data_IF_589793622652
#
_entry.id   IF_589793622652
#
_cell.length_a   1.000
_cell.length_b   1.000
_cell.length_c   1.000
_cell.angle_alpha   90.00
_cell.angle_beta   90.00
_cell.angle_gamma   90.00
#
_symmetry.space_group_name_H-M   'P 1'
#
loop_
_entity.id
_entity.type
_entity.pdbx_description
1 polymer ?
#
# COMPACT_ATOMS: atom_id res chain seq x y z
N UNK A 1 -9.59 12.18 24.21
CA UNK A 1 -7.70 12.34 24.26
C UNK A 1 -7.63 11.03 24.28
N UNK A 2 -7.69 10.26 23.34
CA UNK A 2 -7.31 8.94 22.65
C UNK A 2 -5.50 8.86 22.02
N UNK A 3 -4.66 9.51 22.52
CA UNK A 3 -3.41 9.50 22.24
C UNK A 3 -2.48 9.55 23.29
N UNK A 4 -1.87 7.98 23.01
CA UNK A 4 -1.00 7.83 23.79
C UNK A 4 -0.19 6.84 23.31
N UNK A 5 -0.52 6.04 22.66
CA UNK A 5 0.16 4.41 22.41
C UNK A 5 0.07 4.10 21.21
N UNK A 6 0.90 4.76 19.92
CA UNK A 6 0.08 4.37 18.73
C UNK A 6 2.01 4.27 18.60
N UNK A 7 2.53 3.13 17.86
CA UNK A 7 4.27 3.09 17.60
C UNK A 7 4.09 3.97 16.22
N UNK A 8 5.45 3.94 16.24
CA UNK A 8 5.82 4.88 15.05
C UNK A 8 5.16 4.48 13.89
N UNK A 9 5.10 3.46 13.08
CA UNK A 9 4.82 2.62 12.52
C UNK A 9 3.21 3.16 12.30
N UNK A 10 2.44 2.98 13.21
CA UNK A 10 0.89 3.20 12.92
C UNK A 10 0.43 4.73 13.12
N UNK A 11 1.37 5.49 13.55
CA UNK A 11 1.17 7.00 13.44
C UNK A 11 1.28 7.56 11.78
N UNK A 12 2.07 6.34 11.24
CA UNK A 12 2.85 7.01 9.49
C UNK A 12 1.70 6.13 8.60
N UNK A 13 0.95 5.06 9.10
CA UNK A 13 -0.09 4.60 8.72
C UNK A 13 -1.18 5.93 8.85
N UNK A 14 -1.57 6.07 9.84
CA UNK A 14 -3.02 6.83 10.51
C UNK A 14 -2.37 8.39 9.75
N UNK A 15 -1.42 8.96 9.12
CA UNK A 15 -1.17 10.12 8.55
C UNK A 15 -1.85 9.71 7.19
N UNK A 16 -1.21 8.70 6.62
CA UNK A 16 -0.83 7.92 5.02
C UNK A 16 -2.97 8.09 5.12
N UNK A 17 -3.25 7.28 5.74
CA UNK A 17 -4.78 7.11 5.62
C UNK A 17 -5.16 8.45 5.64
N UNK A 18 -5.32 9.37 6.64
CA UNK A 18 -5.89 10.20 6.36
C UNK A 18 -5.98 11.21 5.36
N UNK A 19 -4.50 11.59 4.88
CA UNK A 19 -4.20 12.22 3.77
C UNK A 19 -4.75 11.58 2.71
N UNK A 20 -4.36 10.79 2.01
CA UNK A 20 -5.33 9.83 0.85
C UNK A 20 -6.50 10.03 1.19
N UNK A 21 -7.42 9.83 1.92
CA UNK A 21 -8.65 9.96 2.79
C UNK A 21 -9.44 10.91 2.06
N UNK A 22 -8.58 12.18 2.77
CA UNK A 22 -9.31 13.90 2.09
C UNK A 22 -8.66 14.02 1.02
N UNK A 23 -7.84 13.71 0.19
CA UNK A 23 -7.07 14.28 -1.04
C UNK A 23 -7.61 13.33 -2.15
N UNK A 24 -8.63 12.83 -2.05
CA UNK A 24 -9.21 11.94 -3.27
C UNK A 24 -9.61 13.29 -4.86
N UNK A 25 -8.55 13.26 -5.56
CA UNK A 25 -8.80 13.66 -6.73
C UNK A 25 -8.47 12.84 -7.10
N UNK A 26 -9.34 12.94 -8.67
CA UNK A 26 -8.44 12.05 -10.26
C UNK A 26 -7.33 11.42 -10.49
N UNK A 27 -7.16 10.12 -10.51
CA UNK A 27 -5.63 9.81 -10.54
C UNK A 27 -5.09 9.86 -9.15
N UNK A 28 -5.08 9.12 -7.93
CA UNK A 28 -4.23 9.63 -6.84
C UNK A 28 -3.10 7.89 -7.24
N UNK A 29 -1.72 8.57 -7.09
CA UNK A 29 -0.72 7.73 -7.03
C UNK A 29 -0.21 7.74 -5.65
N UNK A 30 -0.32 6.49 -4.67
CA UNK A 30 0.46 6.37 -3.32
C UNK A 30 2.01 5.20 -3.77
N UNK A 31 2.95 6.20 -3.21
CA UNK A 31 4.14 5.28 -2.69
C UNK A 31 4.23 5.21 -1.96
N UNK A 32 4.05 3.75 -1.25
CA UNK A 32 5.20 3.47 0.04
C UNK A 32 6.83 2.82 -0.21
N UNK A 33 7.50 3.33 0.80
CA UNK A 33 8.73 2.66 0.54
C UNK A 33 8.86 2.38 1.83
N UNK A 34 9.64 0.40 1.85
CA UNK A 34 9.56 -0.28 3.15
C UNK A 34 8.25 -0.89 4.00
N UNK A 35 7.13 -0.88 3.23
CA UNK A 35 6.03 -0.80 3.81
C UNK A 35 5.87 -2.05 5.13
N UNK A 36 6.56 -2.32 5.32
CA UNK A 36 7.34 -3.64 6.55
C UNK A 36 7.34 -2.71 7.80
N UNK A 37 8.46 -1.69 7.47
CA UNK A 37 9.16 -0.68 8.59
C UNK A 37 8.56 -0.32 9.63
N UNK A 38 9.26 -0.77 11.12
CA UNK A 38 8.55 -0.68 12.33
C UNK A 38 7.05 -1.12 12.48
N UNK A 39 6.64 -1.55 11.72
CA UNK A 39 4.99 -2.72 11.67
C UNK A 39 5.57 -3.47 12.11
N UNK A 40 4.46 -4.33 13.14
CA UNK A 40 4.37 -5.84 13.51
C UNK A 40 3.53 -6.50 12.67
N UNK A 41 3.73 -7.93 12.54
CA UNK A 41 3.96 -8.73 10.95
C UNK A 41 1.59 -8.67 11.08
N UNK A 42 1.50 -8.52 11.69
CA UNK A 42 -0.33 -8.46 11.72
C UNK A 42 -0.91 -7.31 11.29
N UNK A 43 0.50 -6.01 11.20
CA UNK A 43 0.04 -5.18 10.93
C UNK A 43 -0.34 -4.89 9.37
N UNK A 44 1.04 -5.24 8.84
CA UNK A 44 1.37 -5.32 7.49
C UNK A 44 0.31 -6.53 6.59
N UNK A 45 -0.03 -7.03 6.78
CA UNK A 45 -1.10 -7.98 6.52
C UNK A 45 -2.54 -7.25 6.36
N UNK A 46 -3.06 -6.56 7.64
CA UNK A 46 -3.94 -5.60 7.89
C UNK A 46 -4.24 -4.32 6.63
N UNK A 47 -2.58 -3.78 7.08
CA UNK A 47 -2.32 -2.21 6.12
C UNK A 47 -2.73 -2.76 4.09
N UNK A 48 -1.79 -4.27 4.06
CA UNK A 48 -1.87 -4.60 2.52
C UNK A 48 -3.86 -4.84 2.50
N UNK A 49 -4.32 -5.52 3.14
CA UNK A 49 -5.89 -5.61 3.32
C UNK A 49 -6.62 -4.71 2.55
N UNK A 50 -6.46 -3.62 3.56
CA UNK A 50 -6.91 -2.70 3.86
C UNK A 50 -6.63 -1.18 2.53
N UNK A 51 -5.29 -1.09 1.99
CA UNK A 51 -4.93 -0.94 0.30
C UNK A 51 -5.42 -1.55 -0.76
N UNK A 52 -5.52 -2.78 -0.56
CA UNK A 52 -6.66 -3.75 -1.67
C UNK A 52 -8.14 -3.40 -1.43
N UNK A 53 -8.27 -3.16 -0.70
CA UNK A 53 -9.75 -2.87 -0.62
C UNK A 53 -10.45 -1.36 -0.95
N UNK A 54 -9.34 -0.28 -0.73
CA UNK A 54 -9.06 0.99 -1.31
C UNK A 54 -8.94 0.81 -3.05
N UNK A 55 -8.18 -0.26 -3.64
CA UNK A 55 -8.16 0.05 -5.01
C UNK A 55 -9.73 -0.24 -5.71
N UNK A 56 -10.30 -1.59 -4.53
CA UNK A 56 -11.17 -2.20 -5.52
C UNK A 56 -12.52 -1.05 -5.59
N UNK A 57 -12.24 -0.25 -4.85
CA UNK A 57 -13.37 1.15 -4.36
C UNK A 57 -12.87 2.34 -4.88
N UNK A 58 -12.09 2.84 -5.33
CA UNK A 58 -11.62 4.17 -6.01
C UNK A 58 -10.93 3.36 -6.84
N UNK A 59 -11.26 2.98 -8.13
CA UNK A 59 -10.40 2.89 -9.50
C UNK A 59 -9.48 3.58 -10.23
N UNK A 60 -9.16 4.77 -9.80
CA UNK A 60 -8.64 6.02 -9.60
C UNK A 60 -7.32 6.01 -8.97
N UNK A 61 -7.13 4.95 -8.04
CA UNK A 61 -6.04 4.56 -7.07
C UNK A 61 -5.13 3.83 -7.53
N UNK A 62 -4.15 4.35 -7.84
CA UNK A 62 -2.95 3.17 -7.84
C UNK A 62 -1.84 3.63 -6.74
N UNK A 63 -1.23 2.13 -5.98
CA UNK A 63 -0.48 1.61 -5.18
C UNK A 63 1.17 1.20 -5.69
N UNK A 64 1.70 1.63 -5.34
CA UNK A 64 3.29 1.08 -5.79
C UNK A 64 3.77 1.47 -4.57
N UNK A 65 4.49 -0.04 -3.63
CA UNK A 65 4.77 -0.35 -2.13
C UNK A 65 6.09 -1.38 -2.55
N UNK A 66 7.15 -0.86 -1.71
CA UNK A 66 8.83 -1.84 -1.76
C UNK A 66 8.65 -2.28 -0.48
N UNK A 67 8.61 -3.59 -0.34
CA UNK A 67 9.12 -4.39 0.90
C UNK A 67 10.64 -5.37 0.61
N UNK A 68 10.84 -5.22 1.61
CA UNK A 68 12.31 -6.96 1.77
C UNK A 68 11.40 -7.97 2.58
N UNK A 69 10.23 -8.14 2.74
CA UNK A 69 9.62 -9.11 3.61
C UNK A 69 9.09 -10.30 2.40
N UNK A 70 9.98 -11.36 2.72
CA UNK A 70 9.00 -11.99 1.15
C UNK A 70 8.07 -12.80 1.39
N UNK A 71 7.28 -12.69 2.89
CA UNK A 71 6.01 -13.05 3.05
C UNK A 71 5.41 -12.24 2.59
N UNK A 72 5.70 -10.97 2.43
CA UNK A 72 4.86 -10.03 1.78
C UNK A 72 4.53 -10.64 0.07
N UNK A 73 5.89 -10.35 -0.11
CA UNK A 73 5.42 -10.78 -1.59
C UNK A 73 4.98 -11.52 -2.49
N UNK A 74 5.08 -12.70 -1.69
CA UNK A 74 4.35 -14.32 -1.87
C UNK A 74 2.66 -14.20 -1.19
N UNK A 75 2.31 -13.12 -0.52
CA UNK A 75 1.38 -13.08 0.11
C UNK A 75 0.06 -12.00 -1.13
N UNK A 76 1.17 -11.14 -2.10
CA UNK A 76 0.54 -10.51 -3.09
C UNK A 76 1.42 -10.84 -4.20
N UNK A 77 1.89 -11.86 -4.98
CA UNK A 77 2.03 -12.35 -5.97
C UNK A 77 1.13 -11.85 -6.92
N UNK A 78 1.76 -11.69 -8.01
CA UNK A 78 1.13 -11.01 -9.49
C UNK A 78 0.48 -11.50 -10.17
N UNK A 79 1.06 -12.91 -10.11
CA UNK A 79 0.43 -14.02 -11.05
C UNK A 79 -0.83 -14.62 -10.72
N UNK A 80 -0.98 -14.91 -9.01
CA UNK A 80 -2.45 -14.74 -8.64
C UNK A 80 -3.25 -13.79 -8.87
N UNK A 81 -4.49 -14.09 -9.61
CA UNK A 81 -5.23 -13.10 -10.03
C UNK A 81 -6.70 -12.93 -9.04
N UNK A 82 -6.71 -11.66 -8.74
CA UNK A 82 -7.80 -10.89 -7.34
C UNK A 82 -8.83 -10.19 -8.07
N UNK A 83 -10.02 -10.83 -8.13
CA UNK A 83 -11.03 -9.92 -8.20
C UNK A 83 -11.10 -8.50 -7.91
N UNK A 84 -11.30 -7.66 -8.82
CA UNK A 84 -11.13 -5.98 -8.54
C UNK A 84 -9.97 -5.24 -8.48
N UNK A 85 -8.82 -6.36 -8.56
CA UNK A 85 -7.43 -5.77 -8.41
C UNK A 85 -6.61 -6.38 -9.87
N UNK A 86 -5.58 -4.68 -10.19
CA UNK A 86 -5.22 -5.00 -11.40
C UNK A 86 -3.56 -4.95 -10.60
N UNK A 87 -2.75 -5.99 -10.42
CA UNK A 87 -1.29 -6.12 -10.33
C UNK A 87 -0.45 -6.64 -11.25
N UNK A 88 0.40 -5.67 -10.82
CA UNK A 88 1.63 -5.32 -11.74
C UNK A 88 1.78 -4.02 -12.25
N UNK A 89 3.02 -4.02 -13.52
CA UNK A 89 3.71 -2.99 -14.39
C UNK A 89 4.53 -3.07 -15.11
N UNK A 90 4.00 -2.92 -16.19
CA UNK A 90 4.80 -3.23 -17.36
C UNK A 90 6.07 -1.90 -17.47
N UNK A 91 7.44 -2.43 -17.53
CA UNK A 91 8.72 -1.62 -18.09
C UNK A 91 8.58 -1.37 -19.36
N UNK A 92 8.15 -0.10 -20.33
CA UNK A 92 7.80 0.05 -21.12
C UNK A 92 9.22 0.51 -21.61
N UNK A 93 9.73 0.98 -21.39
CA UNK A 93 11.31 2.01 -21.73
C UNK A 93 12.04 2.08 -20.44
N UNK A 94 13.31 1.32 -20.29
CA UNK A 94 14.39 1.61 -19.63
C UNK A 94 14.92 2.68 -20.37
N UNK A 95 15.72 3.50 -19.12
CA UNK A 95 16.48 4.67 -20.24
C UNK A 95 17.55 4.10 -20.13
N UNK A 96 18.29 4.22 -21.18
CA UNK A 96 20.00 4.05 -20.58
C UNK A 96 20.54 5.27 -19.45
N UNK A 97 21.30 4.35 -18.54
CA UNK A 97 21.99 5.06 -17.07
C UNK A 97 23.76 5.05 -17.46
#
# INVERSE_FOLDING_TARGET
>A
MASANLSHGERSLMHLLVRSSYHKTGSTILMIDEMENHLHPNWQYRLMNLLKDWIRQWPDLTVIATTHNPEMLEAFEFDRPEEGLVKGGYLIEAGDL
#
